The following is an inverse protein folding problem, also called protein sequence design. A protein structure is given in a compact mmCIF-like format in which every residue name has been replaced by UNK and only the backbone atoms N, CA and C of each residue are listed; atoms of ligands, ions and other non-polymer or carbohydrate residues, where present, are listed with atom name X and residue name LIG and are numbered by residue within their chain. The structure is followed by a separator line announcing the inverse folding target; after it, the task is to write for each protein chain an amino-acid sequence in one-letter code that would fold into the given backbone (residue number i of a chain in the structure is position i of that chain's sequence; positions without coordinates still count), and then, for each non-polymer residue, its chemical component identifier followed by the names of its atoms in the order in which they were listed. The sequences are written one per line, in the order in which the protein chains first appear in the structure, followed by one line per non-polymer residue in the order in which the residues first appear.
data_IF_165727393244
#
_entry.id   IF_165727393244
#
_cell.length_a   1.000
_cell.length_b   1.000
_cell.length_c   1.000
_cell.angle_alpha   90.00
_cell.angle_beta   90.00
_cell.angle_gamma   90.00
#
_symmetry.space_group_name_H-M   'P 1'
#
loop_
_entity.id
_entity.type
_entity.pdbx_description
1 polymer ?
#
# COMPACT_ATOMS: atom_id res chain seq x y z
N UNK A 1 17.67 -30.20 -11.18
CA UNK A 1 16.51 -29.85 -10.28
C UNK A 1 16.72 -29.46 -9.21
N UNK A 2 17.83 -29.36 -8.78
CA UNK A 2 18.00 -28.08 -7.33
C UNK A 2 17.95 -26.48 -7.58
N UNK A 3 18.18 -25.67 -8.72
CA UNK A 3 18.35 -24.50 -9.44
C UNK A 3 16.47 -24.47 -9.32
N UNK A 4 15.48 -24.69 -10.35
CA UNK A 4 14.61 -24.65 -10.57
C UNK A 4 13.82 -24.63 -9.42
N UNK A 5 13.77 -25.41 -8.08
CA UNK A 5 13.13 -25.38 -6.98
C UNK A 5 13.54 -24.29 -5.82
N UNK A 6 14.76 -23.31 -6.10
CA UNK A 6 15.48 -22.67 -5.49
C UNK A 6 14.79 -21.38 -6.18
N UNK A 7 14.45 -21.28 -7.62
CA UNK A 7 13.52 -20.04 -8.38
C UNK A 7 12.10 -20.63 -7.80
N UNK A 8 11.83 -21.22 -7.76
CA UNK A 8 10.05 -21.43 -7.04
C UNK A 8 10.04 -21.40 -5.59
N UNK A 9 10.73 -21.87 -4.65
CA UNK A 9 11.12 -21.31 -3.70
C UNK A 9 10.76 -19.80 -3.15
N UNK A 10 11.81 -19.10 -4.03
CA UNK A 10 11.94 -17.93 -4.09
C UNK A 10 11.26 -17.19 -4.06
N UNK A 11 10.97 -17.20 -5.51
CA UNK A 11 9.58 -16.73 -5.76
C UNK A 11 8.08 -16.65 -5.12
N UNK A 12 7.81 -17.64 -4.47
CA UNK A 12 6.35 -17.62 -3.09
C UNK A 12 6.81 -17.02 -2.28
N UNK A 13 8.13 -17.11 -1.88
CA UNK A 13 8.54 -15.97 -0.77
C UNK A 13 8.05 -14.28 -0.33
N UNK A 14 8.27 -13.78 -1.78
CA UNK A 14 8.45 -12.24 -1.93
C UNK A 14 6.63 -12.28 -2.01
N UNK A 15 5.48 -13.22 -2.81
CA UNK A 15 4.60 -13.53 -2.74
C UNK A 15 3.92 -13.39 -1.34
N UNK A 16 4.60 -14.54 -0.64
CA UNK A 16 4.10 -14.60 1.07
C UNK A 16 4.24 -13.23 1.82
N UNK A 17 5.39 -12.71 1.83
CA UNK A 17 5.42 -11.57 2.53
C UNK A 17 4.77 -10.24 2.10
N UNK A 18 4.71 -10.19 0.86
CA UNK A 18 3.81 -9.50 -0.03
C UNK A 18 2.07 -9.54 1.12
N UNK A 19 1.60 -10.55 0.80
CA UNK A 19 0.72 -11.26 1.19
C UNK A 19 0.40 -10.84 2.66
N UNK A 20 1.08 -11.33 3.42
CA UNK A 20 1.35 -10.97 4.75
C UNK A 20 0.93 -9.39 4.96
N UNK A 21 1.47 -8.68 4.26
CA UNK A 21 1.54 -6.92 4.87
C UNK A 21 0.35 -6.39 4.46
N UNK A 22 -0.76 -7.26 4.01
CA UNK A 22 -2.73 -7.22 4.04
C UNK A 22 -3.39 -7.68 5.24
N UNK A 23 -2.53 -8.16 6.27
CA UNK A 23 -2.75 -9.06 7.72
C UNK A 23 -3.14 -7.61 8.69
N UNK A 24 -2.25 -6.52 9.05
CA UNK A 24 -2.90 -5.42 9.76
C UNK A 24 -4.44 -4.72 9.26
N UNK A 25 -4.85 -5.02 8.04
CA UNK A 25 -6.57 -4.48 7.28
C UNK A 25 -7.40 -5.54 7.99
N UNK A 26 -6.66 -7.11 7.90
CA UNK A 26 -7.67 -8.10 8.06
C UNK A 26 -7.63 -8.27 9.94
N UNK A 27 -6.79 -7.85 10.44
CA UNK A 27 -6.94 -7.81 11.94
C UNK A 27 -8.15 -6.55 12.06
N UNK A 28 -7.73 -5.28 11.44
CA UNK A 28 -8.70 -4.17 11.93
C UNK A 28 -10.32 -4.67 11.33
N UNK A 29 -10.77 -4.61 10.78
CA UNK A 29 -11.81 -5.87 10.38
C UNK A 29 -12.39 -6.64 11.55
N UNK A 30 -11.76 -7.25 11.71
CA UNK A 30 -11.81 -8.60 13.12
C UNK A 30 -12.25 -7.27 14.19
N UNK A 31 -11.39 -6.71 14.41
CA UNK A 31 -11.59 -5.96 15.52
C UNK A 31 -12.47 -5.03 15.68
N UNK A 32 -13.11 -4.57 14.64
CA UNK A 32 -14.64 -3.91 14.27
C UNK A 32 -15.63 -4.77 14.62
N UNK A 33 -15.69 -6.50 14.43
CA UNK A 33 -16.42 -7.29 14.89
C UNK A 33 -16.63 -7.50 16.69
N UNK A 34 -15.66 -7.30 16.91
CA UNK A 34 -15.20 -7.58 19.15
C UNK A 34 -15.78 -6.74 19.50
N UNK A 35 -15.09 -4.93 19.00
CA UNK A 35 -15.74 -4.14 19.49
C UNK A 35 -15.71 -2.64 18.98
N UNK A 36 -16.77 -2.50 18.94
CA UNK A 36 -17.23 -1.02 17.97
C UNK A 36 -17.12 0.25 18.87
N UNK A 37 -17.12 0.26 19.97
CA UNK A 37 -16.73 1.50 20.51
C UNK A 37 -15.67 1.90 20.36
N UNK A 38 -14.30 1.36 20.17
CA UNK A 38 -12.77 2.20 19.58
C UNK A 38 -12.49 2.22 18.22
N UNK A 39 -14.13 2.32 17.34
CA UNK A 39 -14.10 2.58 15.99
C UNK A 39 -13.30 4.05 15.31
N UNK A 40 -13.19 4.99 16.52
CA UNK A 40 -11.84 5.77 15.74
C UNK A 40 -10.52 5.71 15.69
N UNK A 41 -10.19 4.39 16.42
CA UNK A 41 -8.49 4.02 16.79
C UNK A 41 -8.63 2.96 15.59
N UNK A 42 -9.15 2.27 15.06
CA UNK A 42 -9.23 1.57 14.25
C UNK A 42 -8.95 2.11 12.40
N UNK A 43 -9.69 3.44 12.67
CA UNK A 43 -9.62 4.04 11.24
C UNK A 43 -8.18 4.87 11.49
N UNK A 44 -7.56 5.54 12.85
CA UNK A 44 -6.20 6.34 12.92
C UNK A 44 -5.28 5.02 12.46
N UNK A 45 -5.29 3.84 13.00
CA UNK A 45 -4.04 2.94 12.78
C UNK A 45 -4.39 1.82 11.21
N UNK A 46 -5.43 2.37 10.74
CA UNK A 46 -5.82 1.99 9.14
C UNK A 46 -5.08 3.05 8.35
N UNK A 47 -5.31 4.25 8.52
CA UNK A 47 -4.67 5.29 7.81
C UNK A 47 -3.19 5.55 7.89
N UNK A 48 -2.75 5.21 9.35
CA UNK A 48 -1.64 5.36 9.63
C UNK A 48 -0.58 4.15 8.75
N UNK A 49 -1.30 3.05 8.72
CA UNK A 49 -0.63 1.61 8.16
C UNK A 49 -0.86 2.07 6.51
N UNK A 50 -1.92 2.38 5.74
CA UNK A 50 -1.52 2.93 4.57
C UNK A 50 -0.72 3.58 4.19
N UNK A 51 -0.34 4.60 4.89
CA UNK A 51 0.39 5.66 4.43
C UNK A 51 2.05 5.21 4.92
N UNK A 52 1.98 4.13 5.29
CA UNK A 52 3.20 3.23 6.00
C UNK A 52 3.37 2.69 4.55
N UNK A 53 2.46 2.02 3.60
CA UNK A 53 2.61 1.31 2.42
C UNK A 53 2.84 2.31 1.26
N UNK A 54 2.48 3.39 1.31
CA UNK A 54 2.16 4.61 0.37
C UNK A 54 4.03 4.87 0.08
N UNK A 55 4.44 4.60 1.03
CA UNK A 55 6.03 5.37 1.78
C UNK A 55 6.84 4.41 1.27
N UNK A 56 6.06 3.20 1.68
CA UNK A 56 7.08 1.99 1.17
C UNK A 56 7.87 1.18 -0.29
N UNK A 57 6.48 1.82 -0.93
CA UNK A 57 6.40 1.77 -2.54
C UNK A 57 7.66 2.97 -2.75
N UNK A 58 7.49 3.95 -2.21
CA UNK A 58 8.50 4.76 -3.04
C UNK A 58 9.75 4.74 -2.45
N UNK A 59 9.92 4.07 -1.63
CA UNK A 59 11.20 3.53 -0.61
C UNK A 59 12.32 2.36 -1.60
N UNK A 60 11.09 1.59 -2.26
CA UNK A 60 11.64 0.28 -3.28
C UNK A 60 12.12 1.10 -4.65
N UNK A 61 11.51 2.36 -5.35
CA UNK A 61 12.22 3.01 -6.12
C UNK A 61 13.83 3.70 -6.16
N UNK A 62 13.52 3.88 -5.05
CA UNK A 62 15.25 4.36 -4.63
C UNK A 62 15.94 3.27 -4.65
N UNK A 63 15.64 2.10 -4.05
CA UNK A 63 16.31 1.08 -4.02
C UNK A 63 16.97 0.45 -5.69
N UNK A 64 15.34 0.45 -6.64
CA UNK A 64 15.52 0.24 -7.96
C UNK A 64 16.83 1.39 -8.65
N UNK A 65 17.11 2.40 -8.46
CA UNK A 65 17.39 3.57 -9.16
C UNK A 65 19.06 3.58 -8.69
N UNK A 66 19.55 2.83 -7.43
CA UNK A 66 21.19 2.22 -6.92
C UNK A 66 21.71 0.88 -8.16
N UNK A 67 20.59 0.94 -8.71
CA UNK A 67 21.08 -0.37 -9.36
C UNK A 67 21.63 0.04 -11.22
N UNK A 68 21.51 1.17 -11.36
CA UNK A 68 21.32 1.91 -12.38
C UNK A 68 23.11 2.76 -12.43
N UNK A 69 24.27 2.12 -13.44
CA UNK A 69 25.12 3.04 -13.31
C UNK A 69 25.47 4.45 -13.86
N UNK A 70 24.36 4.97 -14.49
CA UNK A 70 24.12 6.42 -14.74
C UNK A 70 22.76 6.68 -13.53
N UNK A 71 22.78 7.65 -12.77
CA UNK A 71 21.95 8.56 -12.21
C UNK A 71 20.90 9.10 -12.83
N UNK A 72 19.44 7.82 -12.79
CA UNK A 72 18.20 7.89 -12.98
C UNK A 72 17.50 9.00 -12.08
N UNK A 73 17.41 10.06 -12.64
CA UNK A 73 17.20 11.30 -11.24
C UNK A 73 15.13 11.27 -11.39
N UNK A 74 14.56 9.96 -12.59
CA UNK A 74 13.35 10.36 -12.68
C UNK A 74 13.20 9.22 -11.82
N UNK A 75 13.58 8.08 -11.36
CA UNK A 75 13.24 7.15 -10.30
C UNK A 75 13.64 7.48 -8.93
N UNK A 76 14.67 8.53 -8.64
CA UNK A 76 14.81 9.15 -7.51
C UNK A 76 14.14 9.78 -6.83
N UNK A 77 13.57 10.94 -8.34
CA UNK A 77 12.31 11.94 -7.82
C UNK A 77 11.13 11.27 -7.29
N UNK A 78 10.99 10.14 -8.35
CA UNK A 78 9.57 9.19 -7.81
C UNK A 78 9.59 8.53 -6.52
N UNK A 79 10.66 8.31 -6.24
CA UNK A 79 10.87 7.85 -5.08
C UNK A 79 10.66 8.36 -3.82
N UNK A 80 10.91 9.70 -3.54
CA UNK A 80 10.29 10.53 -2.39
C UNK A 80 9.10 10.91 -2.50
N UNK A 81 8.82 11.06 -3.40
CA UNK A 81 7.05 12.11 -3.93
C UNK A 81 5.58 11.01 -2.61
N UNK A 82 5.45 9.82 -3.44
CA UNK A 82 4.88 9.04 -2.09
C UNK A 82 5.21 9.22 -0.40
N UNK A 83 6.04 9.40 -0.25
CA UNK A 83 6.53 9.50 1.45
C UNK A 83 5.96 11.21 1.70
N UNK A 84 6.49 12.09 0.45
CA UNK A 84 6.36 13.82 0.84
C UNK A 84 4.22 13.40 1.13
N UNK A 85 3.74 13.00 -0.24
CA UNK A 85 2.31 13.03 0.23
C UNK A 85 1.83 12.75 1.08
N UNK A 86 2.19 11.84 1.81
CA UNK A 86 1.43 11.20 2.48
C UNK A 86 1.51 11.74 4.36
N UNK A 87 2.67 12.41 3.97
CA UNK A 87 2.83 13.14 5.20
C UNK A 87 2.37 14.80 5.20
N UNK A 88 2.74 14.87 4.04
CA UNK A 88 1.38 16.67 3.77
C UNK A 88 -0.03 16.29 4.15
N UNK A 89 -0.44 15.24 3.94
CA UNK A 89 -1.82 14.92 4.20
C UNK A 89 -2.17 14.23 5.34
N UNK A 90 -1.54 13.93 6.14
CA UNK A 90 -0.97 13.71 7.80
C UNK A 90 -1.09 15.25 8.82
N UNK A 91 -0.55 15.57 7.76
CA UNK A 91 -0.37 17.42 8.34
C UNK A 91 -1.52 18.15 8.03
N UNK A 92 -2.31 17.84 7.35
CA UNK A 92 -3.67 18.60 7.32
C UNK A 92 -4.38 18.52 7.99
N UNK A 93 -4.27 17.45 8.69
CA UNK A 93 -5.49 16.73 9.95
C UNK A 93 -6.65 16.90 9.79
N UNK A 94 -7.38 16.03 8.49
CA UNK A 94 -8.20 16.10 7.80
C UNK A 94 -9.01 14.72 8.42
N UNK A 95 -10.10 14.69 8.06
CA UNK A 95 -11.31 13.52 8.56
C UNK A 95 -10.45 11.99 7.93
N UNK A 96 -10.54 11.22 8.76
CA UNK A 96 -10.00 9.82 8.59
C UNK A 96 -10.31 8.96 7.57
N UNK A 97 -11.92 9.04 7.46
CA UNK A 97 -12.85 8.11 6.30
C UNK A 97 -11.86 9.30 5.04
N UNK A 98 -11.55 10.97 5.11
CA UNK A 98 -11.44 11.35 3.77
C UNK A 98 -10.07 11.05 3.44
N UNK A 99 -9.20 10.76 4.57
CA UNK A 99 -7.59 10.62 4.79
C UNK A 99 -7.32 8.86 3.86
N UNK A 100 -8.59 7.76 3.95
CA UNK A 100 -8.46 6.35 3.79
C UNK A 100 -8.76 6.55 2.11
N UNK A 101 -9.77 7.30 2.12
CA UNK A 101 -10.34 7.44 0.17
C UNK A 101 -8.80 8.21 -0.52
N UNK A 102 -8.32 9.49 0.03
CA UNK A 102 -7.06 9.95 -0.45
C UNK A 102 -5.60 9.36 -0.70
N UNK A 103 -5.95 8.33 0.33
CA UNK A 103 -4.75 7.39 0.34
C UNK A 103 -4.99 5.64 -0.68
N UNK A 104 -5.92 5.60 -0.75
CA UNK A 104 -6.46 4.56 -1.85
C UNK A 104 -6.19 5.64 -3.32
N UNK A 105 -7.03 6.85 -3.33
CA UNK A 105 -6.47 7.11 -4.78
C UNK A 105 -5.57 7.72 -5.19
N UNK A 106 -3.83 8.03 -4.25
CA UNK A 106 -2.88 7.71 -4.33
C UNK A 106 -2.24 6.16 -4.44
N UNK A 107 -2.22 5.28 -3.62
CA UNK A 107 -2.19 4.34 -4.08
C UNK A 107 -2.04 3.49 -5.68
N UNK A 108 -3.89 3.79 -5.96
CA UNK A 108 -4.00 3.28 -7.05
C UNK A 108 -3.33 4.40 -8.24
N UNK A 109 -3.21 5.70 -8.32
CA UNK A 109 -2.43 6.47 -9.23
C UNK A 109 -0.90 6.13 -9.47
N UNK A 110 -0.09 5.95 -8.42
CA UNK A 110 0.91 5.62 -8.15
C UNK A 110 0.97 3.97 -9.13
N UNK A 111 0.09 3.21 -9.00
CA UNK A 111 -0.01 2.05 -9.97
C UNK A 111 0.01 1.72 -11.31
N UNK A 112 -0.80 2.70 -11.25
CA UNK A 112 -1.08 3.35 -13.02
C UNK A 112 0.00 4.18 -13.50
N UNK A 113 0.74 4.92 -12.62
CA UNK A 113 1.59 5.55 -13.26
C UNK A 113 3.30 4.71 -13.32
N UNK A 114 3.19 3.55 -12.62
CA UNK A 114 4.04 2.08 -12.70
C UNK A 114 3.97 1.61 -13.86
N UNK A 115 2.86 1.12 -14.11
CA UNK A 115 2.68 0.35 -15.45
C UNK A 115 2.54 1.06 -16.75
N UNK A 116 2.48 2.16 -16.81
CA UNK A 116 2.54 3.58 -18.20
C UNK A 116 4.02 3.95 -18.10
N UNK A 117 4.60 3.82 -17.00
CA UNK A 117 5.73 5.17 -17.09
C UNK A 117 7.27 4.50 -16.66
N UNK A 118 6.76 3.33 -15.70
CA UNK A 118 7.75 2.59 -15.07
C UNK A 118 7.88 1.44 -15.35
N UNK A 119 7.18 0.58 -16.43
CA UNK A 119 7.21 -0.60 -16.57
C UNK A 119 8.43 -1.63 -16.88
N UNK A 120 9.23 -0.28 -17.94
CA UNK A 120 10.74 -0.66 -18.36
C UNK A 120 11.79 -0.67 -17.23
N UNK A 121 11.81 -0.34 -16.11
CA UNK A 121 12.67 -0.55 -14.72
C UNK A 121 11.93 -1.50 -13.69
N UNK A 122 10.87 -2.33 -14.00
CA UNK A 122 10.48 -2.49 -12.75
C UNK A 122 10.12 -4.51 -13.76
N UNK A 123 10.41 -5.63 -12.91
CA UNK A 123 10.64 -7.02 -13.24
C UNK A 123 8.69 -7.14 -13.14
N UNK A 124 8.73 -7.47 -14.39
CA UNK A 124 7.15 -8.16 -14.57
C UNK A 124 6.20 -9.02 -13.66
N UNK A 125 7.52 -9.85 -12.68
CA UNK A 125 6.64 -10.49 -11.79
C UNK A 125 6.46 -9.39 -10.59
N UNK A 126 6.91 -8.43 -10.13
CA UNK A 126 6.92 -7.47 -9.25
C UNK A 126 5.72 -6.68 -9.66
N UNK A 127 5.38 -6.44 -10.73
CA UNK A 127 3.87 -5.76 -11.00
C UNK A 127 2.57 -6.33 -11.02
N UNK A 128 2.83 -7.95 -11.50
CA UNK A 128 1.94 -8.76 -11.67
C UNK A 128 1.58 -8.92 -9.45
N UNK A 129 2.79 -8.88 -8.62
CA UNK A 129 2.35 -9.08 -7.43
C UNK A 129 2.00 -7.86 -6.93
N UNK A 130 2.11 -6.33 -7.29
CA UNK A 130 1.60 -5.12 -6.79
C UNK A 130 0.11 -5.20 -7.16
N UNK A 131 -0.08 -5.52 -8.36
CA UNK A 131 -1.84 -5.67 -8.98
C UNK A 131 -2.43 -6.26 -7.80
N UNK A 132 -2.10 -7.67 -7.71
CA UNK A 132 -2.42 -8.27 -6.47
C UNK A 132 -3.14 -7.73 -5.17
N UNK A 133 -1.57 -7.48 -4.84
CA UNK A 133 -1.50 -6.63 -3.64
C UNK A 133 -2.37 -4.94 -3.50
N UNK A 134 -2.67 -4.53 -4.76
CA UNK A 134 -3.28 -3.09 -4.78
C UNK A 134 -4.48 -3.28 -4.95
N UNK A 135 -5.01 -3.96 -5.77
CA UNK A 135 -6.54 -4.54 -5.68
C UNK A 135 -6.88 -5.05 -4.22
N UNK A 136 -6.40 -5.75 -2.97
CA UNK A 136 -7.04 -6.54 -2.16
C UNK A 136 -6.50 -4.91 -0.99
N UNK A 137 -5.49 -4.28 -0.87
CA UNK A 137 -5.83 -3.33 -0.02
C UNK A 137 -6.93 -2.47 -0.13
N UNK A 138 -7.19 -1.76 -1.54
CA UNK A 138 -8.28 -0.74 -2.26
C UNK A 138 -9.22 -1.91 -1.45
N UNK A 139 -9.44 -2.83 -1.59
CA UNK A 139 -10.76 -3.61 -1.57
C UNK A 139 -11.26 -3.57 0.18
N UNK A 140 -9.52 -3.87 1.04
CA UNK A 140 -9.78 -3.78 2.21
C UNK A 140 -10.35 -2.78 3.11
N UNK A 141 -9.36 -1.58 2.69
CA UNK A 141 -9.54 -0.25 2.80
C UNK A 141 -11.22 0.21 2.79
N UNK A 142 -11.71 -0.20 1.77
CA UNK A 142 -13.00 0.30 1.06
C UNK A 142 -13.72 -0.71 2.28
N UNK A 143 -13.66 -1.81 2.43
CA UNK A 143 -14.62 -2.87 3.80
C UNK A 143 -14.68 -1.89 4.80
N UNK A 144 -13.69 -1.66 5.14
CA UNK A 144 -13.38 -0.61 6.48
C UNK A 144 -13.89 0.61 6.66
N UNK A 145 -14.17 1.49 5.88
CA UNK A 145 -14.59 2.67 5.76
C UNK A 145 -16.62 2.20 5.40
N UNK A 146 -17.05 0.95 4.71
CA UNK A 146 -18.24 0.57 4.76
C UNK A 146 -18.24 0.23 5.94
N UNK A 147 -18.06 -0.04 6.63
CA UNK A 147 -18.26 -0.87 7.93
C UNK A 147 -18.02 0.73 8.98
N UNK A 148 -17.44 1.88 9.13
CA UNK A 148 -17.11 2.68 9.91
C UNK A 148 -18.58 3.82 9.33
N UNK A 149 -19.25 3.61 8.23
CA UNK A 149 -20.22 4.86 7.72
C UNK A 149 -21.50 4.10 8.68
N UNK A 150 -21.48 2.70 8.39
CA UNK A 150 -22.71 1.71 9.70
C UNK A 150 -22.52 2.27 11.02
N UNK A 151 -20.92 2.65 10.91
CA UNK A 151 -21.30 2.76 13.32
C UNK A 151 -21.99 4.25 13.50
N UNK A 152 -21.32 5.40 12.44
CA UNK A 152 -21.19 6.82 12.53
C UNK A 152 -23.04 6.80 12.37
N UNK A 153 -23.71 6.45 11.54
CA UNK A 153 -25.11 6.24 11.41
C UNK A 153 -26.16 5.93 12.40
N UNK A 154 -25.45 5.47 14.01
CA UNK A 154 -26.49 5.33 15.46
C UNK A 154 -26.21 6.45 16.38
N UNK A 155 -26.19 7.79 15.91
CA UNK A 155 -26.15 8.56 16.82
C UNK A 155 -27.38 9.80 16.11
#
# INVERSE_FOLDING_TARGET
MNHLVNIIKKKKIHEFLGILATFPFILIIFLYFIDQDNYLRYLNVTVFYLFIIISFIGAAYWGIALNFKNKNVKLAIFSVIPAILVNIIYLLNINLCISLIVGIFFINVIFLYEGKYLHNYIPTWYLKLRKRLNFTVTSLVLVIILITFNYEGYF
#
